data_IF_617339351317
#
_entry.id   IF_617339351317
#
_cell.length_a   1.000
_cell.length_b   1.000
_cell.length_c   1.000
_cell.angle_alpha   90.00
_cell.angle_beta   90.00
_cell.angle_gamma   90.00
#
_symmetry.space_group_name_H-M   'P 1'
#
loop_
_entity.id
_entity.type
_entity.pdbx_description
1 polymer ?
#
# COMPACT_ATOMS: atom_id res chain seq x y z
N UNK A 1 11.95 8.44 16.74
CA UNK A 1 12.40 7.07 15.50
C UNK A 1 12.26 6.02 15.55
N UNK A 2 11.28 5.32 15.98
CA UNK A 2 11.93 4.05 16.37
C UNK A 2 12.62 3.04 14.72
N UNK A 3 13.51 2.51 15.11
CA UNK A 3 14.47 1.88 14.05
C UNK A 3 13.71 0.50 14.04
N UNK A 4 12.98 -0.19 15.07
CA UNK A 4 12.43 -1.27 14.73
C UNK A 4 11.92 -1.92 13.79
N UNK A 5 11.33 -0.86 13.14
CA UNK A 5 10.44 -1.50 11.88
C UNK A 5 10.80 -1.46 10.62
N UNK A 6 12.17 -2.26 10.21
CA UNK A 6 12.67 -1.64 9.00
C UNK A 6 11.61 -2.19 7.90
N UNK A 7 11.00 -3.29 8.31
CA UNK A 7 10.25 -4.30 7.26
C UNK A 7 8.42 -4.20 7.25
N UNK A 8 8.27 -2.94 7.62
CA UNK A 8 6.94 -2.45 7.26
C UNK A 8 6.92 -0.97 6.93
N UNK A 9 5.80 -0.31 7.35
CA UNK A 9 5.80 0.79 6.64
C UNK A 9 5.45 2.02 7.63
N UNK A 10 6.08 3.58 7.77
CA UNK A 10 6.03 4.23 8.59
C UNK A 10 4.66 4.09 9.29
N UNK A 11 4.89 4.31 10.78
CA UNK A 11 3.19 4.45 11.75
C UNK A 11 3.27 5.66 11.18
N UNK A 12 1.27 5.29 11.24
CA UNK A 12 0.50 6.97 11.07
C UNK A 12 1.05 8.05 12.03
N UNK A 13 1.88 8.77 12.42
CA UNK A 13 1.93 10.12 13.22
C UNK A 13 0.89 10.56 13.20
N UNK A 14 -0.32 10.81 14.12
CA UNK A 14 -1.30 11.70 13.95
C UNK A 14 -0.76 13.52 14.81
N UNK A 15 0.27 13.51 15.20
CA UNK A 15 0.64 14.54 16.26
C UNK A 15 1.42 15.50 14.69
N UNK A 16 2.41 15.05 14.14
CA UNK A 16 2.83 15.95 12.77
C UNK A 16 1.53 15.87 11.86
N UNK A 17 0.43 15.77 11.73
CA UNK A 17 -0.78 16.07 10.94
C UNK A 17 -1.32 16.30 11.31
N UNK A 18 -1.93 16.73 12.80
CA UNK A 18 -2.26 17.80 13.41
C UNK A 18 -1.67 19.35 13.25
N UNK A 19 -0.63 19.17 13.56
CA UNK A 19 0.37 20.59 13.46
C UNK A 19 0.67 20.77 11.71
N UNK A 20 0.10 20.26 11.07
CA UNK A 20 0.06 20.99 9.62
C UNK A 20 -1.03 20.92 9.41
N UNK A 21 -2.36 20.65 9.97
CA UNK A 21 -3.71 20.76 9.58
C UNK A 21 -4.31 22.47 10.36
N UNK A 22 -3.24 22.67 11.47
CA UNK A 22 -3.70 23.56 12.33
C UNK A 22 -3.33 25.46 11.86
N UNK A 23 -2.64 24.80 10.49
CA UNK A 23 -1.74 26.47 9.78
C UNK A 23 -3.03 26.57 8.83
N UNK A 24 -4.21 25.86 8.65
CA UNK A 24 -5.20 26.30 7.03
C UNK A 24 -6.42 26.02 7.54
N UNK A 25 -6.84 25.80 8.58
CA UNK A 25 -8.16 24.89 8.90
C UNK A 25 -8.85 26.02 10.24
N UNK A 26 -9.28 27.14 10.39
CA UNK A 26 -10.20 27.34 11.66
C UNK A 26 -11.05 26.61 12.41
N UNK A 27 -10.90 25.76 12.84
CA UNK A 27 -11.84 25.39 14.04
C UNK A 27 -12.70 24.21 13.22
N UNK A 28 -12.19 23.48 12.83
CA UNK A 28 -13.02 22.08 11.95
C UNK A 28 -12.27 20.86 12.84
N UNK A 29 -11.21 21.01 13.40
CA UNK A 29 -10.06 19.53 13.48
C UNK A 29 -11.37 18.78 14.26
N UNK A 30 -11.86 19.24 15.02
CA UNK A 30 -12.97 17.84 15.83
C UNK A 30 -14.32 17.53 14.92
N UNK A 31 -13.94 17.50 13.76
CA UNK A 31 -15.53 17.34 12.92
C UNK A 31 -14.79 15.36 12.51
N UNK A 32 -16.11 14.45 12.60
CA UNK A 32 -15.63 13.61 12.07
C UNK A 32 -15.18 13.36 10.61
N UNK A 33 -14.31 12.70 10.37
CA UNK A 33 -13.57 12.52 8.97
C UNK A 33 -13.47 11.14 8.63
N UNK A 34 -14.47 10.85 7.73
CA UNK A 34 -14.63 9.08 7.52
C UNK A 34 -14.01 8.55 6.75
N UNK A 35 -13.40 9.98 5.56
CA UNK A 35 -12.78 9.38 4.53
C UNK A 35 -10.70 8.88 5.26
N UNK A 36 -10.57 9.73 6.20
CA UNK A 36 -9.33 9.88 6.61
C UNK A 36 -9.21 8.36 7.87
N UNK A 37 -10.44 8.07 8.79
CA UNK A 37 -10.49 7.11 9.19
C UNK A 37 -10.87 5.23 8.24
N UNK A 38 -10.82 5.50 7.33
CA UNK A 38 -10.81 4.80 6.43
C UNK A 38 -10.06 4.58 6.02
N UNK A 39 -8.58 5.49 5.27
CA UNK A 39 -7.26 5.46 5.12
C UNK A 39 -6.28 5.01 6.20
N UNK A 40 -6.39 5.17 6.86
CA UNK A 40 -5.96 4.68 8.26
C UNK A 40 -6.15 2.78 8.30
N UNK A 41 -7.56 2.35 8.37
CA UNK A 41 -8.05 1.05 8.61
C UNK A 41 -6.94 0.47 7.04
N UNK A 42 -7.15 1.47 6.02
CA UNK A 42 -6.94 0.89 4.98
C UNK A 42 -4.91 0.83 5.01
N UNK A 43 -4.09 1.72 5.53
CA UNK A 43 -2.98 1.44 5.52
C UNK A 43 -2.47 0.62 6.36
N UNK A 44 -3.03 0.77 7.72
CA UNK A 44 -3.09 -0.63 9.07
C UNK A 44 -2.97 -1.68 8.32
N UNK A 45 -4.17 -2.07 7.30
CA UNK A 45 -3.99 -3.40 6.89
C UNK A 45 -2.87 -3.63 5.47
N UNK A 46 -2.43 -2.58 4.91
CA UNK A 46 -1.55 -2.51 3.72
C UNK A 46 -0.50 -2.91 4.75
N UNK A 47 0.09 -2.42 5.43
CA UNK A 47 1.13 -2.46 6.42
C UNK A 47 1.29 -3.96 6.57
N UNK A 48 0.23 -4.94 7.60
CA UNK A 48 0.23 -6.50 7.93
C UNK A 48 0.85 -6.96 6.71
N UNK A 49 0.26 -6.71 5.22
CA UNK A 49 0.57 -7.48 3.68
C UNK A 49 1.59 -7.15 3.70
N UNK A 50 2.60 -6.11 3.55
CA UNK A 50 3.95 -5.58 3.60
C UNK A 50 4.58 -6.42 4.44
N UNK A 51 4.44 -6.57 5.95
CA UNK A 51 5.08 -7.72 6.62
C UNK A 51 5.33 -9.07 6.12
N UNK A 52 3.99 -9.32 5.56
CA UNK A 52 3.68 -10.69 5.05
C UNK A 52 4.70 -10.63 4.32
N UNK A 53 4.85 -9.96 3.21
CA UNK A 53 5.72 -10.38 1.85
C UNK A 53 7.24 -10.43 2.25
N UNK A 54 7.42 -8.94 3.36
CA UNK A 54 8.62 -8.96 3.53
C UNK A 54 9.16 -10.51 4.30
N UNK A 55 8.37 -11.43 5.10
CA UNK A 55 8.59 -12.75 5.52
C UNK A 55 8.74 -13.70 4.65
N UNK A 56 8.00 -13.68 3.54
CA UNK A 56 7.89 -14.54 2.21
C UNK A 56 9.13 -14.30 0.85
N UNK A 57 9.07 -13.04 0.95
CA UNK A 57 10.26 -12.90 -0.33
C UNK A 57 12.02 -12.38 0.30
N UNK A 58 12.00 -12.11 1.84
CA UNK A 58 13.45 -12.26 1.90
C UNK A 58 14.05 -13.24 1.84
N UNK A 59 15.50 -13.75 1.19
CA UNK A 59 15.81 -14.55 1.03
C UNK A 59 16.99 -14.70 2.29
N UNK A 60 17.65 -15.73 2.80
CA UNK A 60 18.46 -15.59 3.25
C UNK A 60 19.64 -15.80 3.07
N UNK A 61 20.73 -14.97 3.38
CA UNK A 61 22.21 -14.91 2.64
C UNK A 61 22.54 -16.23 2.28
N UNK A 62 22.23 -16.63 0.89
CA UNK A 62 23.81 -18.20 0.93
C UNK A 62 24.60 -17.42 0.14
N UNK A 63 25.60 -18.30 0.84
CA UNK A 63 26.92 -18.25 0.10
C UNK A 63 26.91 -18.07 -1.46
N UNK A 64 28.06 -17.26 -1.58
CA UNK A 64 28.01 -16.88 -3.47
C UNK A 64 28.23 -18.13 -4.10
N UNK A 65 27.17 -19.05 -4.60
CA UNK A 65 27.20 -19.85 -5.90
C UNK A 65 26.66 -19.32 -7.00
N UNK A 66 27.65 -19.69 -7.93
CA UNK A 66 27.08 -19.13 -9.16
C UNK A 66 25.30 -19.22 -9.25
N UNK A 67 25.02 -17.81 -9.34
CA UNK A 67 23.46 -17.87 -9.52
C UNK A 67 22.92 -18.15 -11.09
N UNK A 68 22.03 -19.45 -10.81
CA UNK A 68 21.35 -19.79 -12.27
C UNK A 68 20.67 -18.63 -12.78
N UNK A 69 20.01 -18.59 -14.67
CA UNK A 69 19.27 -17.44 -14.89
C UNK A 69 17.92 -17.11 -14.05
N UNK A 70 17.18 -18.45 -13.78
CA UNK A 70 16.35 -18.81 -12.87
C UNK A 70 16.06 -18.16 -11.37
N UNK A 71 17.04 -18.07 -10.61
CA UNK A 71 17.16 -17.67 -9.25
C UNK A 71 17.60 -15.93 -9.36
N UNK A 72 17.90 -15.67 -10.21
CA UNK A 72 18.54 -14.39 -11.19
C UNK A 72 16.97 -13.55 -10.81
N UNK A 73 16.39 -14.30 -12.07
CA UNK A 73 14.94 -13.85 -12.75
C UNK A 73 13.46 -13.73 -11.46
N UNK A 74 13.84 -14.43 -10.84
CA UNK A 74 12.59 -14.85 -9.36
C UNK A 74 13.12 -13.84 -8.23
N UNK A 75 14.59 -12.96 -7.93
CA UNK A 75 14.69 -12.27 -7.01
C UNK A 75 14.40 -10.69 -7.66
N UNK A 76 14.62 -11.31 -9.11
CA UNK A 76 14.39 -9.63 -9.71
C UNK A 76 12.91 -9.42 -9.36
N UNK A 77 11.87 -10.42 -10.20
CA UNK A 77 9.87 -10.11 -9.75
C UNK A 77 10.11 -9.72 -8.20
N UNK A 78 10.60 -10.40 -6.87
CA UNK A 78 10.58 -10.51 -5.83
C UNK A 78 11.19 -8.57 -5.32
N UNK A 79 11.84 -8.18 -6.02
CA UNK A 79 12.26 -6.75 -5.82
C UNK A 79 11.18 -5.79 -6.62
N UNK A 80 10.37 -5.99 -7.69
CA UNK A 80 9.53 -5.48 -8.36
C UNK A 80 7.85 -5.90 -7.00
N UNK A 81 8.17 -6.87 -6.60
CA UNK A 81 6.58 -6.88 -5.90
C UNK A 81 7.11 -6.09 -4.42
N UNK A 82 7.71 -5.99 -3.45
CA UNK A 82 8.17 -5.56 -2.34
C UNK A 82 8.19 -3.84 -2.72
N UNK A 83 8.66 -3.47 -4.18
CA UNK A 83 8.82 -2.11 -4.55
C UNK A 83 7.19 -1.71 -4.52
N UNK A 84 6.66 -2.60 -5.07
CA UNK A 84 5.26 -2.39 -5.67
C UNK A 84 4.56 -2.25 -4.33
N UNK A 85 4.68 -3.15 -3.52
CA UNK A 85 4.33 -3.15 -1.94
C UNK A 85 4.36 -1.66 -1.34
N UNK A 86 5.69 -1.30 -1.21
CA UNK A 86 5.86 -0.01 -0.61
C UNK A 86 5.32 1.46 -1.07
N UNK A 87 5.47 1.17 -3.07
CA UNK A 87 4.59 2.50 -3.21
C UNK A 87 3.34 2.54 -2.71
N UNK A 88 2.35 1.82 -3.30
CA UNK A 88 1.13 1.77 -2.70
C UNK A 88 1.06 2.16 -1.43
N UNK A 89 1.76 1.42 -0.50
CA UNK A 89 2.21 2.27 1.40
C UNK A 89 2.29 3.23 1.07
N UNK A 90 2.88 4.18 0.40
CA UNK A 90 3.15 6.16 0.09
C UNK A 90 2.33 6.49 -0.44
N UNK A 91 1.43 5.60 -1.44
CA UNK A 91 0.05 6.82 -2.32
C UNK A 91 -1.01 6.58 -1.38
N UNK A 92 -1.09 5.43 -0.20
CA UNK A 92 -2.22 5.02 0.49
C UNK A 92 -2.13 6.49 1.35
N UNK A 93 -0.82 7.00 2.20
CA UNK A 93 -0.58 7.62 2.96
C UNK A 93 -0.60 9.57 2.25
N UNK A 94 -0.25 9.35 1.10
CA UNK A 94 -0.10 10.97 0.52
C UNK A 94 -1.22 10.97 0.04
N UNK A 95 -2.70 9.94 -0.11
CA UNK A 95 -3.92 10.20 -0.22
C UNK A 95 -4.44 11.25 0.28
N UNK A 96 -4.31 11.55 2.11
CA UNK A 96 -4.58 12.29 2.94
C UNK A 96 -3.64 13.83 2.66
N UNK A 97 -2.54 14.16 2.43
CA UNK A 97 -2.20 15.13 2.39
C UNK A 97 -2.83 16.07 1.08
N UNK A 98 -3.39 17.31 1.60
CA UNK A 98 -4.56 18.17 0.64
C UNK A 98 -5.68 18.33 0.55
N UNK A 99 -5.84 16.66 0.73
CA UNK A 99 -7.60 16.17 0.59
C UNK A 99 -7.94 16.25 -0.99
N UNK A 100 -7.22 16.69 -1.82
CA UNK A 100 -7.99 16.99 -3.11
C UNK A 100 -8.89 15.50 -3.89
N UNK A 101 -9.83 15.62 -4.70
CA UNK A 101 -10.45 14.31 -5.18
C UNK A 101 -9.11 13.87 -6.18
N UNK A 102 -8.66 14.60 -6.47
CA UNK A 102 -8.55 14.07 -8.10
C UNK A 102 -6.99 13.21 -8.06
N UNK A 103 -6.33 13.89 -6.51
CA UNK A 103 -5.11 13.13 -6.20
C UNK A 103 -5.65 12.14 -5.62
N UNK A 104 -6.70 11.44 -4.35
CA UNK A 104 -6.99 10.50 -4.38
C UNK A 104 -7.47 9.60 -5.06
N UNK A 105 -7.98 9.71 -6.05
CA UNK A 105 -8.55 8.68 -7.81
C UNK A 105 -7.45 8.77 -8.10
N UNK A 106 -6.80 8.99 -8.44
CA UNK A 106 -5.21 8.97 -9.09
C UNK A 106 -4.25 7.73 -8.13
N UNK A 107 -4.30 8.36 -7.04
CA UNK A 107 -3.33 7.21 -6.01
C UNK A 107 -4.47 5.76 -5.41
N UNK A 108 -5.89 6.11 -5.79
CA UNK A 108 -6.19 5.31 -5.62
C UNK A 108 -6.09 3.81 -6.86
N UNK A 109 -6.12 4.62 -7.82
CA UNK A 109 -5.84 3.89 -8.92
C UNK A 109 -4.15 3.19 -9.27
N UNK A 110 -3.54 3.94 -8.97
CA UNK A 110 -1.90 3.17 -8.70
C UNK A 110 -1.95 1.99 -7.43
N UNK A 111 -2.54 2.38 -6.15
CA UNK A 111 -3.03 1.46 -5.40
C UNK A 111 -3.86 -0.01 -5.66
N UNK A 112 -4.66 0.17 -6.41
CA UNK A 112 -5.19 -0.81 -6.79
C UNK A 112 -4.50 -1.84 -8.20
N UNK A 113 -3.91 -1.15 -8.62
CA UNK A 113 -2.70 -1.57 -9.78
C UNK A 113 -2.03 -2.28 -9.34
N UNK A 114 -1.41 -2.08 -8.14
CA UNK A 114 -0.19 -2.78 -7.63
C UNK A 114 -0.81 -3.90 -6.62
N UNK A 115 -1.70 -3.75 -5.94
CA UNK A 115 -2.40 -4.56 -4.93
C UNK A 115 -2.95 -5.72 -5.77
N UNK A 116 -3.34 -5.18 -7.54
CA UNK A 116 -3.90 -6.16 -8.23
C UNK A 116 -2.57 -7.39 -9.11
N UNK A 117 -1.42 -6.57 -9.24
CA UNK A 117 -0.28 -7.18 -9.75
C UNK A 117 0.27 -8.18 -8.80
N UNK A 118 0.68 -7.48 -7.05
CA UNK A 118 0.93 -8.70 -5.92
C UNK A 118 0.19 -9.50 -6.43
N UNK A 119 -0.77 -9.61 -6.01
CA UNK A 119 -2.05 -11.19 -5.73
C UNK A 119 -1.72 -11.71 -6.86
N UNK A 120 -1.51 -11.31 -8.03
CA UNK A 120 -1.48 -12.54 -9.15
C UNK A 120 0.24 -12.77 -9.24
N UNK A 121 1.19 -12.13 -8.70
CA UNK A 121 2.28 -12.53 -8.69
C UNK A 121 2.66 -13.76 -7.61
N UNK A 122 1.53 -13.78 -6.87
CA UNK A 122 1.28 -14.67 -5.64
C UNK A 122 1.01 -16.29 -6.52
N UNK A 123 0.49 -16.19 -7.29
CA UNK A 123 0.28 -17.03 -8.16
C UNK A 123 1.47 -17.76 -8.71
N UNK A 124 2.25 -17.11 -9.54
CA UNK A 124 3.11 -17.15 -10.35
C UNK A 124 4.27 -18.19 -9.32
N UNK A 125 4.59 -17.49 -7.77
CA UNK A 125 5.24 -17.87 -7.15
C UNK A 125 5.22 -19.29 -6.10
N UNK A 126 3.72 -19.26 -6.46
CA UNK A 126 3.05 -20.39 -5.44
C UNK A 126 3.34 -22.14 -6.98
N UNK A 127 2.88 -21.41 -8.21
CA UNK A 127 3.04 -22.49 -9.16
C UNK A 127 4.85 -23.11 -9.44
N UNK A 128 5.02 -22.36 -9.42
CA UNK A 128 6.92 -22.26 -9.28
C UNK A 128 7.57 -22.76 -8.65
N UNK A 129 6.87 -23.29 -7.39
CA UNK A 129 7.20 -23.50 -5.95
C UNK A 129 8.59 -22.61 -4.98
N UNK A 130 8.15 -21.31 -5.68
CA UNK A 130 8.91 -20.39 -5.08
C UNK A 130 8.57 -19.96 -3.74
N UNK A 131 7.57 -20.23 -3.15
CA UNK A 131 6.62 -19.49 -2.06
C UNK A 131 6.00 -20.75 -1.61
N UNK A 132 5.51 -20.72 -0.69
CA UNK A 132 5.14 -22.24 0.02
C UNK A 132 3.25 -21.98 -0.24
N UNK A 133 2.72 -22.56 -0.58
CA UNK A 133 1.38 -22.98 -1.38
C UNK A 133 0.03 -22.01 -0.29
N UNK A 134 0.67 -22.26 0.70
CA UNK A 134 -0.39 -22.08 2.06
C UNK A 134 -0.36 -20.38 2.21
N UNK A 135 1.27 -20.11 2.26
CA UNK A 135 1.54 -18.91 2.69
C UNK A 135 1.00 -17.83 1.51
N UNK A 136 0.89 -18.11 0.04
CA UNK A 136 0.73 -17.47 -1.40
C UNK A 136 -0.98 -17.29 -1.25
N UNK A 137 -1.27 -18.38 -0.14
CA UNK A 137 -3.35 -18.53 -0.44
C UNK A 137 -3.45 -17.46 0.59
N UNK A 138 -2.73 -16.90 1.63
CA UNK A 138 -2.67 -16.46 3.08
C UNK A 138 -2.99 -14.71 2.51
N UNK A 139 -1.99 -14.39 1.48
CA UNK A 139 -1.55 -13.16 1.46
C UNK A 139 -2.21 -12.56 0.54
N UNK A 140 -2.68 -13.85 -0.60
CA UNK A 140 -3.85 -13.31 -1.54
C UNK A 140 -5.36 -13.42 -0.51
N UNK A 141 -5.49 -13.82 0.42
CA UNK A 141 -6.66 -14.02 1.32
C UNK A 141 -7.12 -12.51 1.72
N UNK A 142 -5.31 -11.96 2.29
CA UNK A 142 -5.28 -10.58 3.05
C UNK A 142 -5.50 -9.76 2.14
N UNK A 143 -5.32 -9.77 0.61
CA UNK A 143 -5.09 -8.69 -0.73
C UNK A 143 -7.27 -8.49 -0.41
N UNK A 144 -7.35 -10.07 -0.34
CA UNK A 144 -9.38 -9.45 -1.02
C UNK A 144 -9.70 -8.52 0.64
N UNK A 145 -9.23 -9.29 2.22
CA UNK A 145 -9.66 -8.35 3.18
C UNK A 145 -9.30 -6.59 2.88
N UNK A 146 -8.00 -6.28 2.30
CA UNK A 146 -7.71 -4.82 2.00
C UNK A 146 -8.55 -4.26 0.58
N UNK A 147 -9.30 -5.41 -0.46
CA UNK A 147 -9.81 -4.69 -1.42
C UNK A 147 -11.43 -4.28 -0.34
N UNK A 148 -11.77 -4.83 0.96
CA UNK A 148 -12.99 -4.32 0.82
C UNK A 148 -12.85 -3.18 1.83
N UNK A 149 -11.74 -2.92 2.58
CA UNK A 149 -11.41 -1.54 2.53
C UNK A 149 -11.23 -1.08 2.39
N UNK A 150 -10.66 -1.30 0.80
CA UNK A 150 -10.28 0.12 -0.17
C UNK A 150 -11.51 0.34 -0.81
N UNK A 151 -12.60 -0.74 -1.17
CA UNK A 151 -13.75 -0.29 -1.52
C UNK A 151 -14.50 1.11 -0.63
N UNK A 152 -14.70 0.64 0.75
CA UNK A 152 -15.50 1.54 2.01
C UNK A 152 -14.31 2.84 1.86
N UNK A 153 -13.21 3.34 1.33
CA UNK A 153 -12.26 4.28 1.44
C UNK A 153 -12.42 5.04 0.00
N UNK A 154 -12.33 4.46 -0.69
CA UNK A 154 -13.25 5.19 -2.54
C UNK A 154 -14.65 5.54 -2.54
N UNK A 155 -15.65 5.05 -1.88
CA UNK A 155 -17.03 5.12 -1.23
C UNK A 155 -16.90 6.05 -0.65
N UNK A 156 -16.10 6.75 0.20
CA UNK A 156 -16.09 7.91 1.57
C UNK A 156 -15.69 9.04 0.50
N UNK A 157 -14.85 9.24 -0.71
CA UNK A 157 -14.18 10.47 -1.36
C UNK A 157 -15.45 11.23 -1.97
N UNK A 158 -15.49 13.09 -1.67
CA UNK A 158 -16.35 13.62 -2.02
C UNK A 158 -15.61 14.80 -2.86
N UNK A 159 -16.19 15.10 -4.69
CA UNK A 159 -15.93 15.37 -5.59
C UNK A 159 -15.53 16.71 -4.60
N UNK A 160 -14.65 17.43 -5.07
CA UNK A 160 -14.75 19.37 -4.88
C UNK A 160 -14.75 20.01 -6.07
N UNK A 161 -14.52 21.39 -5.73
CA UNK A 161 -15.21 22.40 -7.15
C UNK A 161 -13.31 22.12 -8.57
N UNK A 162 -12.67 21.54 -7.50
CA UNK A 162 -11.49 21.50 -8.46
C UNK A 162 -11.48 20.66 -9.64
N UNK A 163 -11.89 21.16 -11.12
CA UNK A 163 -11.34 21.08 -12.44
C UNK A 163 -9.38 20.92 -12.43
N UNK A 164 -9.49 19.13 -12.94
CA UNK A 164 -8.23 19.10 -13.32
C UNK A 164 -7.81 19.35 -14.89
N UNK A 165 -6.83 19.79 -15.04
CA UNK A 165 -6.36 20.53 -16.63
C UNK A 165 -5.75 19.80 -17.47
N UNK A 166 -5.75 18.29 -17.14
CA UNK A 166 -5.99 16.85 -18.06
C UNK A 166 -6.99 16.53 -18.50
N UNK A 167 -8.11 16.59 -17.90
CA UNK A 167 -9.60 16.76 -17.61
C UNK A 167 -9.83 15.07 -17.19
N UNK A 168 -8.89 14.43 -15.89
CA UNK A 168 -8.98 13.65 -15.03
C UNK A 168 -10.06 13.70 -14.25
N UNK A 169 -11.04 12.27 -14.14
CA UNK A 169 -12.13 12.23 -13.02
C UNK A 169 -12.86 13.33 -12.85
N UNK A 170 -13.00 14.30 -14.24
CA UNK A 170 -14.23 15.30 -14.52
C UNK A 170 -15.85 14.31 -14.24
#
# INVERSE_FOLDING_TARGET
MDIDNLNGLPDWDDEDELERLSDDDEGESWKPNPTREACKALYKKWDEIIMMLNGALVEEDEPEQEEDAFKRFTKERMAIVLGDAFEAGAKIRSSETGGMYVIRMENAAIIRKNAQYIKSSMLGFKAEGVIDETYCNVIRDEIDVFRGLYKEWVASFTKDEYEDEWGLFV
#
